data_IF_137484960207
#
_entry.id   IF_137484960207
#
_cell.length_a   1.000
_cell.length_b   1.000
_cell.length_c   1.000
_cell.angle_alpha   90.00
_cell.angle_beta   90.00
_cell.angle_gamma   90.00
#
_symmetry.space_group_name_H-M   'P 1'
#
loop_
_entity.id
_entity.type
_entity.pdbx_description
1 polymer ?
#
# COMPACT_ATOMS: atom_id res chain seq x y z
N UNK A 1 24.26 37.38 -15.75
CA UNK A 1 22.77 38.19 -15.05
C UNK A 1 22.05 36.59 -14.80
N UNK A 2 21.90 36.40 -13.37
CA UNK A 2 21.08 35.47 -13.12
C UNK A 2 19.41 35.58 -13.12
N UNK A 3 18.78 34.83 -14.21
CA UNK A 3 17.42 35.36 -14.42
C UNK A 3 16.65 35.05 -13.47
N UNK A 4 15.96 36.20 -12.65
CA UNK A 4 14.87 35.88 -11.61
C UNK A 4 13.87 34.85 -12.05
N UNK A 5 14.21 33.87 -11.21
CA UNK A 5 13.81 32.84 -10.98
C UNK A 5 12.34 32.51 -10.01
N UNK A 6 11.41 33.97 -10.12
CA UNK A 6 10.73 34.30 -9.23
C UNK A 6 9.20 34.78 -9.97
N UNK A 7 7.86 34.70 -9.26
CA UNK A 7 6.95 34.70 -9.79
C UNK A 7 6.15 33.65 -11.27
N UNK A 8 5.73 34.08 -11.69
CA UNK A 8 4.69 33.32 -12.91
C UNK A 8 5.60 32.15 -14.11
N UNK A 9 7.20 33.15 -13.91
CA UNK A 9 8.11 32.95 -14.71
C UNK A 9 9.18 31.92 -14.37
N UNK A 10 8.46 31.45 -12.98
CA UNK A 10 9.69 30.22 -12.19
C UNK A 10 9.58 29.21 -13.12
N UNK A 11 10.59 28.68 -13.81
CA UNK A 11 11.15 27.23 -13.68
C UNK A 11 10.76 26.15 -12.27
N UNK A 12 9.32 25.51 -13.14
CA UNK A 12 8.76 24.26 -12.41
C UNK A 12 9.79 22.84 -12.38
N UNK A 13 10.95 23.18 -12.40
CA UNK A 13 11.66 21.76 -12.12
C UNK A 13 10.83 20.85 -11.62
N UNK A 14 10.16 19.94 -12.22
CA UNK A 14 9.16 18.87 -11.92
C UNK A 14 9.41 17.78 -10.91
N UNK A 15 8.61 18.45 -9.37
CA UNK A 15 8.48 17.62 -8.90
C UNK A 15 7.29 16.40 -8.71
N UNK A 16 7.30 15.80 -9.95
CA UNK A 16 6.70 14.72 -10.62
C UNK A 16 6.97 13.25 -10.04
N UNK A 17 8.26 13.46 -9.76
CA UNK A 17 8.82 11.85 -9.61
C UNK A 17 8.19 11.50 -7.98
N UNK A 18 7.77 12.32 -7.41
CA UNK A 18 7.33 11.60 -5.74
C UNK A 18 6.03 11.42 -6.01
N UNK A 19 5.24 12.27 -6.68
CA UNK A 19 3.65 12.00 -6.59
C UNK A 19 3.09 10.66 -6.63
N UNK A 20 3.55 9.77 -7.56
CA UNK A 20 3.04 8.88 -7.81
C UNK A 20 3.27 7.77 -7.12
N UNK A 21 4.23 7.68 -6.53
CA UNK A 21 5.24 6.93 -5.27
C UNK A 21 4.50 7.34 -4.10
N UNK A 22 4.01 8.11 -3.84
CA UNK A 22 3.26 8.68 -2.81
C UNK A 22 1.67 8.20 -2.71
N UNK A 23 1.09 8.52 -3.94
CA UNK A 23 -0.30 8.30 -4.37
C UNK A 23 -0.65 6.80 -3.71
N UNK A 24 0.38 5.90 -4.46
CA UNK A 24 0.31 3.88 -4.80
C UNK A 24 1.10 3.86 -3.65
N UNK A 25 1.95 4.42 -2.55
CA UNK A 25 1.92 4.27 -1.00
C UNK A 25 0.72 4.35 0.10
N UNK A 26 -0.47 5.38 -0.30
CA UNK A 26 -1.38 5.34 0.26
C UNK A 26 -2.47 4.22 -0.04
N UNK A 27 -2.73 4.12 -1.52
CA UNK A 27 -3.97 2.86 -1.90
C UNK A 27 -3.23 1.63 -1.92
N UNK A 28 -2.11 1.20 -1.61
CA UNK A 28 -1.64 0.00 -0.95
C UNK A 28 -1.83 -0.07 0.22
N UNK A 29 -1.63 1.13 0.97
CA UNK A 29 -2.03 1.32 2.21
C UNK A 29 -3.34 0.92 2.97
N UNK A 30 -4.31 1.58 2.39
CA UNK A 30 -5.60 1.37 2.52
C UNK A 30 -6.23 -0.13 2.24
N UNK A 31 -5.47 -1.00 0.65
CA UNK A 31 -5.96 -2.36 0.45
C UNK A 31 -5.22 -2.98 1.86
N UNK A 32 -4.34 -3.33 2.01
CA UNK A 32 -3.39 -4.01 3.50
C UNK A 32 -4.33 -3.49 4.64
N UNK A 33 -4.77 -2.63 5.10
CA UNK A 33 -5.44 -1.59 6.43
C UNK A 33 -6.58 -3.05 6.04
N UNK A 34 -7.58 -2.72 4.95
CA UNK A 34 -8.53 -3.38 5.08
C UNK A 34 -8.96 -4.60 4.78
N UNK A 35 -7.49 -5.79 4.62
CA UNK A 35 -7.30 -6.95 4.99
C UNK A 35 -7.17 -7.22 6.10
N UNK A 36 -6.06 -6.68 6.57
CA UNK A 36 -6.04 -6.67 7.55
C UNK A 36 -6.71 -7.04 8.86
N UNK A 37 -7.88 -5.74 8.48
CA UNK A 37 -8.67 -5.76 9.73
C UNK A 37 -9.93 -6.97 9.64
N UNK A 38 -9.95 -7.45 8.12
CA UNK A 38 -11.13 -8.12 7.96
C UNK A 38 -10.45 -9.51 8.54
N UNK A 39 -9.04 -9.67 8.28
CA UNK A 39 -8.33 -11.36 9.18
C UNK A 39 -8.49 -11.06 10.69
N UNK A 40 -8.56 -9.32 11.23
CA UNK A 40 -8.28 -9.01 12.67
C UNK A 40 -9.76 -9.59 13.05
N UNK A 41 -11.00 -9.62 12.40
CA UNK A 41 -11.83 -8.98 12.69
C UNK A 41 -12.41 -10.59 12.77
N UNK A 42 -12.42 -11.36 11.84
CA UNK A 42 -11.96 -13.23 12.07
C UNK A 42 -11.58 -14.21 12.48
N UNK A 43 -10.72 -13.37 13.12
CA UNK A 43 -9.54 -13.69 14.26
C UNK A 43 -10.52 -13.88 15.84
N UNK A 44 -10.77 -12.49 15.82
CA UNK A 44 -11.28 -12.52 17.24
C UNK A 44 -12.79 -12.33 17.36
N UNK A 45 -13.35 -13.02 16.02
CA UNK A 45 -14.81 -12.62 16.17
C UNK A 45 -15.60 -14.06 15.04
N UNK A 46 -14.72 -14.85 14.88
CA UNK A 46 -14.73 -16.62 14.90
C UNK A 46 -15.72 -17.37 15.99
N UNK A 47 -16.89 -17.63 15.23
CA UNK A 47 -17.86 -18.93 16.00
C UNK A 47 -16.73 -20.19 16.44
N UNK A 48 -15.62 -20.59 15.12
CA UNK A 48 -14.85 -21.83 14.78
C UNK A 48 -13.50 -21.29 14.34
N UNK A 49 -12.76 -20.82 15.69
CA UNK A 49 -11.46 -20.31 15.97
C UNK A 49 -10.56 -21.22 15.42
N UNK A 50 -10.59 -22.00 14.36
CA UNK A 50 -9.52 -22.96 13.94
C UNK A 50 -9.45 -23.06 12.30
N UNK A 51 -8.55 -24.55 12.02
CA UNK A 51 -8.21 -24.79 10.68
C UNK A 51 -9.36 -24.30 9.58
N UNK A 52 -10.97 -25.23 10.52
CA UNK A 52 -12.40 -25.17 9.32
C UNK A 52 -12.62 -23.66 9.42
N UNK A 53 -12.62 -23.00 9.84
CA UNK A 53 -12.25 -21.88 10.05
C UNK A 53 -12.23 -20.84 9.20
N UNK A 54 -10.61 -20.95 9.11
CA UNK A 54 -10.10 -20.44 8.16
C UNK A 54 -9.74 -20.96 6.74
N UNK A 55 -10.12 -22.48 6.44
CA UNK A 55 -10.11 -22.59 5.52
C UNK A 55 -11.66 -22.52 4.75
N UNK A 56 -12.82 -21.91 5.48
CA UNK A 56 -13.54 -22.25 4.92
C UNK A 56 -14.03 -20.47 4.60
N UNK A 57 -13.10 -19.24 4.92
CA UNK A 57 -12.81 -18.03 4.82
C UNK A 57 -12.19 -18.08 3.45
N UNK A 58 -11.37 -18.41 3.43
CA UNK A 58 -10.27 -18.51 2.52
C UNK A 58 -10.31 -19.21 1.30
N UNK A 59 -11.47 -20.44 1.13
CA UNK A 59 -12.17 -20.88 0.30
C UNK A 59 -12.95 -20.51 -0.43
N UNK A 60 -13.32 -18.81 -0.23
CA UNK A 60 -14.70 -18.09 -0.70
C UNK A 60 -13.36 -17.33 -1.73
N UNK A 61 -14.07 -17.17 -3.10
CA UNK A 61 -13.66 -16.95 -4.24
C UNK A 61 -13.59 -15.09 -4.13
N UNK A 62 -14.15 -14.38 -3.43
CA UNK A 62 -13.84 -12.95 -2.86
C UNK A 62 -12.59 -12.80 -2.40
N UNK A 63 -12.36 -13.94 -0.95
CA UNK A 63 -11.43 -13.84 -0.59
C UNK A 63 -9.90 -14.14 -1.32
N UNK A 64 -10.02 -15.41 -1.84
CA UNK A 64 -8.75 -15.31 -2.88
C UNK A 64 -8.23 -14.32 -3.96
N UNK A 65 -9.52 -13.60 -4.14
CA UNK A 65 -9.16 -12.50 -5.49
C UNK A 65 -8.32 -11.58 -4.25
N UNK A 66 -8.94 -10.94 -3.06
CA UNK A 66 -8.95 -10.07 -2.35
C UNK A 66 -7.37 -10.30 -1.39
N UNK A 67 -6.82 -11.51 -0.98
CA UNK A 67 -5.68 -11.89 -0.76
C UNK A 67 -4.44 -11.73 -2.04
N UNK A 68 -4.78 -12.34 -2.86
CA UNK A 68 -4.13 -12.23 -4.27
C UNK A 68 -3.50 -10.55 -4.97
N UNK A 69 -4.48 -9.51 -4.73
CA UNK A 69 -4.65 -8.57 -4.84
C UNK A 69 -3.83 -7.61 -3.40
N UNK A 70 -4.04 -7.71 -2.12
CA UNK A 70 -3.36 -7.61 -0.95
C UNK A 70 -1.79 -8.07 -0.93
N UNK A 71 -1.42 -9.70 -1.68
CA UNK A 71 -0.20 -9.84 -1.78
C UNK A 71 0.28 -8.93 -3.10
N UNK A 72 -0.05 -8.34 -3.98
CA UNK A 72 0.45 -7.57 -5.13
C UNK A 72 0.79 -5.99 -4.11
N UNK A 73 -0.30 -5.96 -3.70
CA UNK A 73 -0.11 -4.41 -3.16
C UNK A 73 1.18 -4.34 -1.75
N UNK A 74 1.09 -5.73 -1.24
CA UNK A 74 2.28 -5.66 -0.14
C UNK A 74 3.51 -5.69 -1.26
N UNK A 75 3.91 -6.16 -1.79
CA UNK A 75 4.92 -6.34 -2.57
C UNK A 75 5.36 -4.82 -2.86
N UNK A 76 4.47 -4.28 -3.66
CA UNK A 76 4.56 -2.89 -4.09
C UNK A 76 4.80 -1.70 -2.82
N UNK A 77 4.37 -2.15 -2.05
CA UNK A 77 4.01 -1.18 -0.78
C UNK A 77 5.67 -1.11 0.17
N UNK A 78 6.24 -2.86 0.21
CA UNK A 78 7.34 -2.88 0.87
C UNK A 78 8.46 -2.14 0.10
N UNK A 79 8.32 -2.61 -1.27
CA UNK A 79 9.58 -2.43 -2.28
C UNK A 79 9.39 -0.44 -2.40
N UNK A 80 8.47 0.19 -2.50
CA UNK A 80 9.14 1.61 -1.97
C UNK A 80 9.48 2.28 -1.25
N UNK A 81 8.82 1.81 0.22
CA UNK A 81 8.98 1.78 0.94
C UNK A 81 10.37 1.27 1.80
N UNK A 82 11.09 0.53 1.62
CA UNK A 82 11.83 -0.12 1.72
C UNK A 82 13.09 0.91 0.82
N UNK A 83 12.82 1.34 -0.55
CA UNK A 83 13.81 1.68 -1.40
C UNK A 83 14.18 3.41 -0.66
N UNK A 84 13.17 4.13 -0.11
CA UNK A 84 12.68 5.33 0.17
C UNK A 84 13.63 4.72 1.84
N UNK A 85 13.75 3.96 2.80
CA UNK A 85 14.79 4.10 3.84
C UNK A 85 16.06 3.72 3.33
N UNK A 86 16.29 3.26 2.18
CA UNK A 86 17.63 2.98 1.71
C UNK A 86 18.24 4.37 1.55
N UNK A 87 17.73 5.40 0.22
CA UNK A 87 17.93 6.14 0.00
C UNK A 87 17.80 7.09 1.03
N UNK A 88 17.73 7.21 2.31
CA UNK A 88 17.88 8.46 3.55
C UNK A 88 19.01 8.14 4.50
N UNK A 89 18.97 6.72 4.68
CA UNK A 89 19.68 6.18 6.16
C UNK A 89 20.86 5.35 5.58
N UNK A 90 20.85 4.95 4.17
CA UNK A 90 22.13 3.84 3.81
C UNK A 90 22.71 4.38 3.29
#
# INVERSE_FOLDING_TARGET
MAGRNIGQKRLVVGAHYGLRDWLSQRITAMVLASYSLILLVAALAAAEPGYYGWASLFAQTWMKVFTLVAFLAFIYHAWVGVRDIWMDYV
#
